data_IF_917968661944
#
_entry.id   IF_917968661944
#
_cell.length_a   1.000
_cell.length_b   1.000
_cell.length_c   1.000
_cell.angle_alpha   90.00
_cell.angle_beta   90.00
_cell.angle_gamma   90.00
#
_symmetry.space_group_name_H-M   'P 1'
#
loop_
_entity.id
_entity.type
_entity.pdbx_description
1 polymer ?
#
# COMPACT_ATOMS: atom_id res chain seq x y z
N UNK A 1 13.80 -26.98 32.12
CA UNK A 1 13.29 -25.53 31.89
C UNK A 1 14.70 -24.92 31.97
N UNK A 2 14.89 -24.05 30.77
CA UNK A 2 16.15 -23.75 30.26
C UNK A 2 16.78 -24.53 29.23
N UNK A 3 16.63 -24.54 28.42
CA UNK A 3 17.22 -24.31 26.79
C UNK A 3 16.43 -24.01 25.23
N UNK A 4 16.46 -22.08 25.71
CA UNK A 4 15.98 -21.87 24.33
C UNK A 4 16.41 -20.34 23.68
N UNK A 5 17.62 -20.49 24.72
CA UNK A 5 18.59 -18.62 24.62
C UNK A 5 19.39 -18.32 24.05
N UNK A 6 20.13 -19.49 23.29
CA UNK A 6 21.38 -19.50 22.35
C UNK A 6 21.32 -19.77 21.18
N UNK A 7 20.51 -19.95 20.40
CA UNK A 7 20.32 -19.72 18.83
C UNK A 7 20.41 -18.71 17.75
N UNK A 8 20.07 -17.84 18.57
CA UNK A 8 21.01 -16.35 18.07
C UNK A 8 22.34 -15.72 18.00
N UNK A 9 23.29 -16.19 17.43
CA UNK A 9 24.51 -16.18 16.99
C UNK A 9 24.54 -16.77 16.04
N UNK A 10 25.28 -16.32 14.89
CA UNK A 10 26.03 -16.81 13.85
C UNK A 10 25.50 -17.31 12.55
N UNK A 11 24.23 -16.28 12.11
CA UNK A 11 24.33 -16.37 10.58
C UNK A 11 25.22 -15.64 9.95
N UNK A 12 26.21 -16.27 8.98
CA UNK A 12 27.23 -15.43 8.35
C UNK A 12 26.95 -13.99 7.46
N UNK A 13 26.92 -13.23 8.15
CA UNK A 13 27.31 -11.98 7.67
C UNK A 13 28.12 -11.04 6.37
N UNK A 14 28.12 -12.23 5.34
CA UNK A 14 28.92 -11.68 4.03
C UNK A 14 27.96 -11.44 2.67
N UNK A 15 26.67 -11.10 2.98
CA UNK A 15 26.12 -10.76 2.04
C UNK A 15 25.76 -9.28 2.14
N UNK A 16 26.77 -8.53 2.47
CA UNK A 16 25.77 -6.62 2.14
C UNK A 16 25.75 -6.42 1.35
N UNK A 17 24.34 -7.23 0.47
CA UNK A 17 23.22 -6.34 -0.62
C UNK A 17 23.66 -4.82 0.40
N UNK A 18 23.86 -4.05 -0.24
CA UNK A 18 23.20 -2.67 0.44
C UNK A 18 22.11 -2.12 0.10
N UNK A 19 21.74 -2.81 1.43
CA UNK A 19 20.21 -2.94 1.57
C UNK A 19 19.90 -1.08 1.86
N UNK A 20 18.32 -0.57 1.30
CA UNK A 20 19.00 0.74 1.29
C UNK A 20 17.65 1.22 2.55
N UNK A 21 17.52 0.40 3.55
CA UNK A 21 17.22 0.53 5.13
C UNK A 21 17.93 -0.34 6.30
N UNK A 22 17.94 0.51 7.12
CA UNK A 22 18.49 -0.34 8.25
C UNK A 22 17.29 -1.46 8.17
N UNK A 23 18.59 -2.88 8.72
CA UNK A 23 17.07 -3.83 8.59
C UNK A 23 16.68 -4.46 9.99
N UNK A 24 17.49 -4.08 11.24
CA UNK A 24 16.33 -4.13 12.62
C UNK A 24 15.63 -3.17 12.87
N UNK A 25 15.66 -2.20 12.07
CA UNK A 25 14.07 -1.40 12.88
C UNK A 25 12.59 -2.13 12.26
N UNK A 26 13.41 -2.31 10.48
CA UNK A 26 12.02 -3.19 10.02
C UNK A 26 11.79 -4.50 11.05
N UNK A 27 13.06 -5.27 11.17
CA UNK A 27 12.07 -6.34 11.93
C UNK A 27 11.71 -6.15 13.49
N UNK A 28 12.25 -5.58 13.84
CA UNK A 28 11.43 -5.12 14.57
C UNK A 28 9.95 -4.93 14.97
N UNK A 29 9.66 -3.77 13.70
CA UNK A 29 8.21 -3.09 13.83
C UNK A 29 7.44 -4.68 12.67
N UNK A 30 8.19 -5.74 12.16
CA UNK A 30 7.50 -6.83 11.84
C UNK A 30 7.24 -7.72 13.39
N UNK A 31 8.09 -7.47 13.94
CA UNK A 31 7.51 -8.51 15.09
C UNK A 31 6.67 -8.24 16.35
N UNK A 32 6.59 -6.94 16.41
CA UNK A 32 5.86 -5.95 17.56
C UNK A 32 4.25 -6.29 16.46
N UNK A 33 3.95 -6.89 15.46
CA UNK A 33 2.52 -7.22 14.56
C UNK A 33 2.17 -8.46 14.48
N UNK A 34 3.03 -9.57 14.86
CA UNK A 34 3.02 -10.64 14.73
C UNK A 34 3.22 -11.41 15.94
N UNK A 35 2.17 -12.77 16.16
CA UNK A 35 3.05 -13.57 17.30
C UNK A 35 4.18 -13.81 17.84
N UNK A 36 4.39 -13.70 18.93
CA UNK A 36 5.85 -14.01 19.50
C UNK A 36 6.89 -15.20 19.20
N UNK A 37 6.24 -16.34 18.35
CA UNK A 37 6.87 -17.64 18.52
C UNK A 37 7.17 -18.06 16.59
N UNK A 38 6.60 -16.38 16.36
CA UNK A 38 7.00 -16.49 14.34
C UNK A 38 9.04 -16.09 14.27
N UNK A 39 9.46 -17.10 13.83
CA UNK A 39 10.36 -16.68 13.07
C UNK A 39 10.26 -16.29 11.69
N UNK A 40 11.09 -14.76 11.10
CA UNK A 40 11.37 -14.15 9.78
C UNK A 40 12.63 -14.80 9.61
N UNK A 41 12.76 -15.41 8.32
CA UNK A 41 13.67 -16.04 7.65
C UNK A 41 14.72 -14.70 6.83
N UNK A 42 16.01 -14.81 6.84
CA UNK A 42 16.86 -14.22 6.07
C UNK A 42 15.64 -12.94 4.68
N UNK A 43 15.61 -13.96 4.01
CA UNK A 43 15.35 -13.83 2.44
C UNK A 43 13.70 -12.92 2.79
N UNK A 44 13.63 -12.92 3.68
CA UNK A 44 11.50 -12.38 4.19
C UNK A 44 11.98 -10.88 4.49
N UNK A 45 13.21 -10.97 5.22
CA UNK A 45 13.85 -9.81 5.84
C UNK A 45 13.90 -8.28 4.64
N UNK A 46 14.91 -9.13 3.59
CA UNK A 46 15.94 -8.68 2.34
C UNK A 46 14.42 -8.22 1.65
N UNK A 47 13.80 -8.70 1.47
CA UNK A 47 12.32 -8.13 0.65
C UNK A 47 11.33 -7.71 1.33
N UNK A 48 11.42 -7.53 2.03
CA UNK A 48 11.01 -5.91 3.03
C UNK A 48 11.67 -5.29 2.85
N UNK A 49 12.90 -4.96 3.24
CA UNK A 49 13.75 -3.52 2.78
C UNK A 49 13.33 -3.32 1.19
N UNK A 50 14.23 -4.01 0.29
CA UNK A 50 13.70 -4.05 -0.82
C UNK A 50 12.37 -3.22 -1.38
N UNK A 51 10.70 -3.99 -0.88
CA UNK A 51 9.75 -3.70 -0.93
C UNK A 51 9.80 -2.37 -0.26
N UNK A 52 10.26 -1.83 0.69
CA UNK A 52 9.53 -0.53 0.93
C UNK A 52 11.03 0.24 0.19
N UNK A 53 11.67 0.40 -0.18
CA UNK A 53 12.88 1.38 -1.01
C UNK A 53 12.16 1.38 -2.23
N UNK A 54 11.25 0.12 -2.85
CA UNK A 54 10.47 -0.04 -3.50
C UNK A 54 9.23 1.64 -3.89
N UNK A 55 8.80 1.09 -2.52
CA UNK A 55 7.23 2.03 -2.15
C UNK A 55 7.79 3.48 -1.82
N UNK A 56 9.46 3.90 -1.23
CA UNK A 56 9.39 5.36 -0.98
C UNK A 56 9.95 5.66 -2.64
N UNK A 57 10.41 4.80 -3.51
CA UNK A 57 10.86 5.37 -4.56
C UNK A 57 9.72 5.68 -5.33
N UNK A 58 8.72 5.29 -5.30
CA UNK A 58 7.29 5.16 -5.81
C UNK A 58 6.63 6.57 -5.41
N UNK A 59 6.31 6.50 -4.15
CA UNK A 59 5.80 7.99 -3.23
C UNK A 59 6.89 9.29 -4.35
N UNK A 60 8.62 9.13 -4.05
CA UNK A 60 9.07 10.18 -4.64
C UNK A 60 8.86 10.53 -5.81
N UNK A 61 8.89 9.69 -6.34
CA UNK A 61 8.37 9.89 -8.26
C UNK A 61 7.06 10.60 -8.56
N UNK A 62 5.93 10.40 -7.45
CA UNK A 62 4.85 10.89 -7.32
C UNK A 62 4.42 12.42 -6.78
N UNK A 63 5.78 12.66 -6.07
CA UNK A 63 5.85 14.19 -5.68
C UNK A 63 6.16 14.54 -6.38
N UNK A 64 7.53 14.16 -7.47
CA UNK A 64 8.12 14.82 -8.29
C UNK A 64 7.28 15.00 -9.30
N UNK A 65 6.22 15.09 -9.67
CA UNK A 65 5.09 14.96 -10.67
C UNK A 65 4.38 16.22 -10.91
N UNK A 66 4.78 17.13 -9.65
CA UNK A 66 4.57 18.57 -9.18
C UNK A 66 5.27 19.75 -10.10
N UNK A 67 4.67 20.16 -10.71
CA UNK A 67 5.33 21.75 -10.81
C UNK A 67 6.09 22.56 -10.06
N UNK A 68 6.13 22.34 -8.69
CA UNK A 68 6.88 23.22 -7.77
C UNK A 68 8.20 22.89 -7.00
N UNK A 69 9.08 23.91 -6.87
CA UNK A 69 10.23 23.22 -6.57
C UNK A 69 10.57 22.78 -5.40
N UNK A 70 9.64 22.78 -4.27
CA UNK A 70 9.07 22.86 -2.99
C UNK A 70 8.24 21.68 -2.85
N UNK A 71 8.98 20.11 -2.18
CA UNK A 71 7.69 19.70 -1.80
C UNK A 71 7.18 19.47 -0.21
N UNK A 72 5.84 19.74 -0.62
CA UNK A 72 5.05 20.43 0.62
C UNK A 72 4.44 19.34 1.73
N UNK A 73 3.78 19.35 2.50
CA UNK A 73 3.17 18.20 3.53
C UNK A 73 1.72 18.15 2.66
N UNK A 74 0.97 18.88 2.01
CA UNK A 74 -0.20 18.57 1.16
C UNK A 74 0.33 17.59 0.08
N UNK A 75 1.01 17.99 -0.82
CA UNK A 75 2.04 17.16 -1.66
C UNK A 75 1.84 15.56 -1.19
N UNK A 76 2.94 15.39 -0.17
CA UNK A 76 3.46 14.22 0.54
C UNK A 76 1.98 13.36 0.69
N UNK A 77 0.67 14.08 1.16
CA UNK A 77 -0.26 13.57 2.00
C UNK A 77 -0.92 12.62 0.36
N UNK A 78 -1.10 13.82 -1.02
CA UNK A 78 -1.19 13.28 -1.87
C UNK A 78 -0.85 11.77 -2.14
N UNK A 79 0.38 12.22 -2.68
CA UNK A 79 1.29 11.19 -3.08
C UNK A 79 1.49 9.16 -1.99
N UNK A 80 1.22 9.46 -0.96
CA UNK A 80 0.42 8.25 0.03
C UNK A 80 -0.78 7.80 0.15
N UNK A 81 -1.73 8.81 -0.64
CA UNK A 81 -3.21 8.26 -0.10
C UNK A 81 -3.59 7.13 -1.06
N UNK A 82 -2.68 6.76 -1.94
CA UNK A 82 -3.13 5.45 -2.49
C UNK A 82 -2.99 3.97 -1.72
N UNK A 83 -2.67 4.26 -0.79
CA UNK A 83 -1.26 2.99 0.00
C UNK A 83 -1.88 3.45 1.63
N UNK A 84 -2.63 4.21 2.27
CA UNK A 84 -3.08 4.72 3.61
C UNK A 84 -4.83 4.11 2.88
N UNK A 85 -5.76 4.57 2.52
CA UNK A 85 -6.87 4.57 2.15
C UNK A 85 -7.38 3.01 1.14
N UNK A 86 -6.87 2.04 1.09
CA UNK A 86 -6.60 1.07 0.00
C UNK A 86 -8.56 0.55 -0.08
N UNK A 87 -8.59 0.15 1.14
CA UNK A 87 -10.07 -0.83 1.96
C UNK A 87 -11.07 1.02 1.64
N UNK A 88 -10.87 1.92 1.69
CA UNK A 88 -12.14 2.73 1.61
C UNK A 88 -12.06 3.14 0.17
N UNK A 89 -11.06 3.43 -0.69
CA UNK A 89 -10.90 3.47 -2.19
C UNK A 89 -11.88 2.61 -2.62
N UNK A 90 -11.89 1.11 -2.47
CA UNK A 90 -12.95 0.35 -2.83
C UNK A 90 -14.16 0.02 -2.79
N UNK A 91 -14.46 0.66 -1.32
CA UNK A 91 -15.79 1.03 -0.80
C UNK A 91 -16.19 2.57 -1.56
N UNK A 92 -15.12 3.35 -2.14
CA UNK A 92 -15.94 4.28 -2.77
C UNK A 92 -16.24 4.15 -4.44
N UNK A 93 -15.36 3.06 -4.76
CA UNK A 93 -15.19 3.14 -6.10
C UNK A 93 -16.82 2.06 -6.36
N UNK A 94 -16.89 0.99 -5.26
CA UNK A 94 -17.99 0.43 -5.36
C UNK A 94 -19.45 1.13 -5.62
N UNK A 95 -19.40 2.64 -4.34
CA UNK A 95 -20.58 3.64 -4.23
C UNK A 95 -20.93 4.12 -5.50
N UNK A 96 -20.05 4.54 -6.12
CA UNK A 96 -19.36 5.21 -7.47
C UNK A 96 -20.44 3.61 -8.58
N UNK A 97 -20.16 3.29 -8.47
CA UNK A 97 -20.73 1.99 -9.83
C UNK A 97 -21.99 1.97 -9.36
N UNK A 98 -22.68 1.73 -7.96
CA UNK A 98 -24.25 1.55 -7.71
C UNK A 98 -24.63 3.15 -8.30
N UNK A 99 -24.15 4.18 -7.78
CA UNK A 99 -24.38 5.48 -8.43
C UNK A 99 -24.77 5.92 -10.06
N UNK A 100 -23.95 4.98 -11.16
CA UNK A 100 -23.74 5.23 -12.29
C UNK A 100 -24.80 3.81 -12.86
N UNK A 101 -25.11 3.16 -12.15
CA UNK A 101 -26.21 2.60 -12.68
C UNK A 101 -27.39 3.04 -12.36
N UNK A 102 -27.44 3.65 -11.31
CA UNK A 102 -28.84 3.95 -11.07
C UNK A 102 -28.97 4.97 -12.38
N UNK A 103 -28.21 6.25 -12.29
CA UNK A 103 -28.30 7.02 -13.60
C UNK A 103 -28.49 6.54 -15.31
N UNK A 104 -28.12 4.70 -14.91
CA UNK A 104 -28.67 4.62 -16.45
C UNK A 104 -29.92 4.15 -16.64
N UNK A 105 -30.55 3.49 -15.38
CA UNK A 105 -31.36 2.94 -14.93
C UNK A 105 -32.51 4.33 -15.41
N UNK A 106 -32.05 5.44 -14.76
CA UNK A 106 -33.39 6.92 -15.24
C UNK A 106 -33.44 7.16 -16.54
N UNK A 107 -32.04 7.34 -16.94
CA UNK A 107 -31.68 7.53 -18.62
C UNK A 107 -32.83 6.51 -19.52
N UNK A 108 -32.34 5.01 -19.21
CA UNK A 108 -33.44 3.93 -19.84
C UNK A 108 -35.10 4.11 -19.57
N UNK A 109 -35.25 4.78 -18.69
CA UNK A 109 -36.95 5.22 -18.13
C UNK A 109 -37.13 6.33 -19.12
N UNK A 110 -36.22 7.49 -19.76
CA UNK A 110 -36.46 8.62 -20.18
C UNK A 110 -36.97 8.11 -21.28
N UNK A 111 -35.94 7.47 -21.94
CA UNK A 111 -36.28 6.87 -23.32
C UNK A 111 -37.29 6.26 -23.63
N UNK A 112 -37.62 4.90 -22.65
CA UNK A 112 -38.95 4.18 -22.78
C UNK A 112 -40.49 5.02 -22.70
N UNK A 113 -40.16 5.96 -21.92
CA UNK A 113 -41.25 7.49 -21.80
C UNK A 113 -41.32 8.20 -23.22
N UNK A 114 -40.37 8.33 -23.42
CA UNK A 114 -40.10 9.04 -24.92
C UNK A 114 -40.75 8.23 -25.91
N UNK A 115 -40.46 6.39 -25.97
CA UNK A 115 -40.75 5.60 -27.21
C UNK A 115 -42.05 6.28 -26.90
N UNK A 116 -42.75 5.66 -25.90
CA UNK A 116 -44.00 5.23 -25.56
C UNK A 116 -45.10 6.58 -26.12
N UNK A 117 -44.78 7.66 -26.04
CA UNK A 117 -45.27 8.93 -26.35
C UNK A 117 -45.23 9.26 -27.65
N UNK A 118 -44.72 9.39 -28.36
CA UNK A 118 -44.11 9.54 -29.59
C UNK A 118 -44.49 7.84 -30.59
N UNK A 119 -45.04 7.07 -30.10
CA UNK A 119 -46.09 6.13 -30.92
C UNK A 119 -47.09 6.67 -30.89
#
# INVERSE_FOLDING_TARGET
>A
MVENKEMEAKEDDKEDLNLPFPSAPIVRLMKENMDDHKLIRKQVKQEMNLWLAKLCINVSKKMNESPYPTIDLPLFRQAIAQYEDVEELKKEKERIIVSLQKVKMDCDSLIRDLERKFE
#
